data_IF_229389060978
#
_entry.id   IF_229389060978
#
_cell.length_a   1.000
_cell.length_b   1.000
_cell.length_c   1.000
_cell.angle_alpha   90.00
_cell.angle_beta   90.00
_cell.angle_gamma   90.00
#
_symmetry.space_group_name_H-M   'P 1'
#
loop_
_entity.id
_entity.type
_entity.pdbx_description
1 polymer ?
#
# COMPACT_ATOMS: atom_id res chain seq x y z
N UNK A 1 12.74 -22.39 1.15
CA UNK A 1 11.29 -22.79 1.22
C UNK A 1 11.05 -23.44 -0.86
N UNK A 2 11.27 -24.65 -1.01
CA UNK A 2 10.92 -25.12 -2.36
C UNK A 2 10.18 -24.94 -3.62
N UNK A 3 10.84 -24.09 -4.65
CA UNK A 3 10.31 -23.21 -5.74
C UNK A 3 9.37 -24.19 -6.32
N UNK A 4 7.64 -24.07 -6.22
CA UNK A 4 6.89 -25.18 -6.63
C UNK A 4 5.76 -25.95 -5.65
N UNK A 5 6.52 -25.62 -4.47
CA UNK A 5 6.09 -26.73 -3.29
C UNK A 5 5.24 -25.74 -2.72
N UNK A 6 4.04 -26.38 -1.86
CA UNK A 6 2.63 -25.84 -1.29
C UNK A 6 3.70 -24.86 0.00
N UNK A 7 2.75 -23.83 0.47
CA UNK A 7 3.65 -22.98 1.21
C UNK A 7 3.29 -23.19 2.94
N UNK A 8 3.53 -23.69 3.78
CA UNK A 8 3.12 -24.11 5.30
C UNK A 8 1.81 -23.10 5.68
N UNK A 9 0.71 -23.59 6.03
CA UNK A 9 0.05 -22.50 7.01
C UNK A 9 0.30 -21.56 7.52
N UNK A 10 1.29 -21.92 8.59
CA UNK A 10 2.13 -20.53 9.47
C UNK A 10 2.29 -19.34 8.68
N UNK A 11 3.33 -19.87 7.34
CA UNK A 11 4.01 -19.28 6.68
C UNK A 11 2.64 -18.43 6.45
N UNK A 12 1.50 -19.00 5.37
CA UNK A 12 0.43 -18.07 4.61
C UNK A 12 -0.23 -17.48 5.76
N UNK A 13 -0.35 -17.58 7.12
CA UNK A 13 -0.93 -16.54 8.04
C UNK A 13 0.39 -15.38 7.88
N UNK A 14 1.26 -15.32 8.09
CA UNK A 14 2.04 -14.44 8.30
C UNK A 14 1.89 -13.12 7.12
N UNK A 15 2.18 -14.33 5.46
CA UNK A 15 2.06 -13.54 4.31
C UNK A 15 0.46 -12.77 4.59
N UNK A 16 -0.50 -13.17 4.50
CA UNK A 16 -1.61 -12.79 4.90
C UNK A 16 -1.81 -11.40 6.35
N UNK A 17 -1.32 -11.43 7.26
CA UNK A 17 -1.28 -10.32 7.94
C UNK A 17 -0.70 -9.43 7.33
N UNK A 18 0.64 -9.78 6.67
CA UNK A 18 1.38 -8.14 6.27
C UNK A 18 0.61 -7.76 4.46
N UNK A 19 -0.32 -8.27 3.49
CA UNK A 19 -1.26 -8.16 2.41
C UNK A 19 -2.36 -7.67 3.48
N UNK A 20 -2.60 -7.76 4.70
CA UNK A 20 -3.80 -6.86 5.59
C UNK A 20 -3.23 -5.98 5.61
N UNK A 21 -2.23 -5.73 6.46
CA UNK A 21 -1.88 -3.87 6.68
C UNK A 21 -1.62 -2.83 5.22
N UNK A 22 -1.75 -3.72 4.44
CA UNK A 22 -1.49 -3.01 2.99
C UNK A 22 -2.84 -2.70 2.22
N UNK A 23 -4.00 -3.61 2.60
CA UNK A 23 -5.52 -3.52 2.03
C UNK A 23 -6.43 -2.34 2.49
N UNK A 24 -5.72 -1.21 2.82
CA UNK A 24 -6.35 -0.12 3.22
C UNK A 24 -5.82 1.07 2.04
N UNK A 25 -6.96 1.95 1.49
CA UNK A 25 -6.20 2.84 0.85
C UNK A 25 -5.55 4.36 1.56
N UNK A 26 -5.83 4.21 2.63
CA UNK A 26 -5.05 5.57 3.55
C UNK A 26 -4.18 4.33 3.95
N UNK A 27 -3.60 3.48 4.68
CA UNK A 27 -2.26 3.53 4.19
C UNK A 27 -1.05 3.15 3.33
N UNK A 28 -1.95 3.01 2.20
CA UNK A 28 -1.48 3.39 0.54
C UNK A 28 -1.12 4.32 0.32
N UNK A 29 -1.47 5.45 0.64
CA UNK A 29 -1.32 6.68 0.53
C UNK A 29 -0.18 7.09 1.69
N UNK A 30 -0.30 6.56 2.69
CA UNK A 30 1.39 7.15 3.58
C UNK A 30 2.53 6.37 3.16
N UNK A 31 2.17 5.23 2.54
CA UNK A 31 3.63 4.91 1.73
C UNK A 31 3.99 5.62 0.68
N UNK A 32 2.72 5.78 -0.38
CA UNK A 32 3.11 6.65 -1.56
C UNK A 32 3.77 8.17 -1.17
N UNK A 33 3.09 8.64 -0.15
CA UNK A 33 3.81 9.73 0.27
C UNK A 33 5.10 9.83 0.71
N UNK A 34 5.34 8.64 1.34
CA UNK A 34 6.78 8.08 2.08
C UNK A 34 7.63 7.94 0.91
N UNK A 35 7.73 7.59 -0.33
CA UNK A 35 8.56 7.41 -1.63
C UNK A 35 9.21 8.69 -1.71
N UNK A 36 8.82 10.20 -1.42
CA UNK A 36 9.21 10.89 -1.29
C UNK A 36 10.26 11.88 -0.36
N UNK A 37 10.21 11.37 0.56
CA UNK A 37 11.14 11.09 1.82
C UNK A 37 10.67 10.95 3.14
N UNK A 38 10.71 11.16 4.38
CA UNK A 38 10.64 10.92 5.49
C UNK A 38 9.67 12.18 5.70
N UNK A 39 8.70 11.87 6.59
CA UNK A 39 7.49 12.76 7.26
C UNK A 39 7.44 12.10 8.52
N UNK A 40 6.72 13.14 9.07
CA UNK A 40 6.61 13.08 10.24
C UNK A 40 4.68 13.00 10.67
N UNK A 41 3.99 12.39 11.68
CA UNK A 41 2.92 12.51 11.79
C UNK A 41 2.14 13.39 11.31
N UNK A 42 2.54 14.94 11.80
CA UNK A 42 2.05 15.66 11.48
C UNK A 42 1.80 16.50 9.69
N UNK A 43 3.00 15.78 9.29
CA UNK A 43 3.31 16.07 7.62
C UNK A 43 2.04 15.24 7.10
N UNK A 44 2.22 13.94 7.73
CA UNK A 44 1.38 13.04 6.89
C UNK A 44 -0.50 13.48 7.03
N UNK A 45 -0.62 14.25 8.47
CA UNK A 45 -1.77 13.92 8.25
C UNK A 45 -2.60 15.38 7.90
N UNK A 46 -1.08 16.43 7.54
CA UNK A 46 -1.66 17.81 6.52
C UNK A 46 -1.85 17.25 5.27
N UNK A 47 -1.09 16.35 4.72
CA UNK A 47 -0.68 15.69 3.10
C UNK A 47 -2.20 14.49 2.59
N UNK A 48 -2.49 13.86 3.73
CA UNK A 48 -4.03 12.88 3.65
C UNK A 48 -5.04 13.10 3.85
N UNK A 49 -4.88 14.73 4.70
CA UNK A 49 -6.21 14.77 5.16
C UNK A 49 -7.42 14.25 6.66
N UNK A 50 -6.10 13.05 7.10
CA UNK A 50 -7.01 12.50 7.90
C UNK A 50 -6.08 12.96 9.61
N UNK A 51 -7.38 12.45 10.40
CA UNK A 51 -6.65 13.01 11.44
C UNK A 51 -5.18 12.68 12.27
N UNK A 52 -4.79 13.46 12.59
CA UNK A 52 -3.43 12.51 13.50
C UNK A 52 -3.52 11.32 14.48
N UNK A 53 -3.99 11.06 15.03
CA UNK A 53 -4.92 9.81 15.58
C UNK A 53 -4.85 8.58 14.53
N UNK A 54 -5.54 8.60 13.65
CA UNK A 54 -5.56 7.83 12.55
C UNK A 54 -4.36 7.77 11.87
N UNK A 55 -3.40 8.90 11.21
CA UNK A 55 -1.99 8.38 10.79
C UNK A 55 -1.18 7.93 11.71
N UNK A 56 -1.23 8.15 13.18
CA UNK A 56 -0.45 7.28 13.93
C UNK A 56 -0.86 5.71 13.95
N UNK A 57 -2.40 5.45 14.07
CA UNK A 57 -2.56 4.28 14.03
C UNK A 57 -2.41 3.05 12.78
N UNK A 58 -2.68 3.72 11.69
CA UNK A 58 -1.89 3.23 10.42
C UNK A 58 -0.52 3.21 10.26
N UNK A 59 0.41 4.01 10.39
CA UNK A 59 1.68 4.22 10.87
C UNK A 59 2.01 2.80 11.68
N UNK A 60 1.99 3.07 12.68
CA UNK A 60 1.98 1.92 14.06
C UNK A 60 1.59 0.49 13.52
N UNK A 61 0.95 0.07 12.71
CA UNK A 61 0.72 -1.40 11.73
C UNK A 61 1.57 -1.44 10.40
N UNK A 62 1.76 -0.16 10.09
CA UNK A 62 2.77 -0.66 9.14
C UNK A 62 4.08 -0.38 9.47
N UNK A 63 4.55 0.04 10.75
CA UNK A 63 5.89 -0.47 11.43
C UNK A 63 5.77 -1.19 11.94
N UNK A 64 4.50 -2.17 12.34
CA UNK A 64 4.89 -3.64 13.01
C UNK A 64 4.77 -4.50 11.90
N UNK A 65 4.79 -4.84 10.33
CA UNK A 65 4.51 -5.27 9.94
C UNK A 65 5.71 -5.44 8.74
N UNK A 66 6.65 -4.00 9.16
CA UNK A 66 7.74 -3.99 8.41
C UNK A 66 7.87 -3.25 7.43
N UNK A 67 7.08 -2.36 6.88
CA UNK A 67 6.94 -1.48 6.03
C UNK A 67 7.49 -0.21 6.17
N UNK A 68 7.60 0.38 7.53
CA UNK A 68 8.19 1.46 7.68
C UNK A 68 9.09 1.34 8.66
N UNK A 69 10.32 2.13 8.73
CA UNK A 69 10.64 2.48 10.01
C UNK A 69 10.80 3.40 10.16
N UNK A 70 11.16 4.57 11.50
CA UNK A 70 11.24 5.74 12.74
C UNK A 70 12.71 5.65 12.74
N UNK A 71 12.57 7.07 13.37
CA UNK A 71 14.05 7.35 14.23
C UNK A 71 13.32 8.56 14.92
N UNK A 72 13.91 8.74 16.02
CA UNK A 72 13.37 10.10 16.96
C UNK A 72 14.60 10.93 16.53
N UNK A 73 14.09 12.28 16.30
CA UNK A 73 14.78 13.60 16.26
C UNK A 73 14.60 14.81 17.13
N UNK A 74 15.30 15.10 18.40
CA UNK A 74 14.37 16.07 18.66
C UNK A 74 13.10 15.24 19.60
N UNK A 75 12.48 16.59 19.42
CA UNK A 75 10.79 15.85 20.00
C UNK A 75 9.72 15.62 18.81
N UNK A 76 10.21 14.93 17.34
CA UNK A 76 9.77 14.59 16.47
C UNK A 76 9.99 12.80 16.33
N UNK A 77 8.73 12.68 15.53
CA UNK A 77 9.88 11.19 15.25
C UNK A 77 9.49 11.01 14.02
N UNK A 78 10.16 10.87 13.18
CA UNK A 78 10.30 10.58 11.35
C UNK A 78 10.19 9.00 10.60
N UNK A 79 9.20 9.08 10.01
CA UNK A 79 8.84 7.61 9.09
C UNK A 79 9.48 7.53 8.20
N UNK A 80 9.88 6.74 7.84
CA UNK A 80 10.33 6.40 6.61
C UNK A 80 10.10 4.91 5.66
N UNK A 81 9.99 4.74 4.50
CA UNK A 81 10.37 3.58 3.97
C UNK A 81 10.92 2.69 4.67
N UNK A 82 11.11 1.49 4.71
CA UNK A 82 11.56 0.21 5.07
C UNK A 82 12.07 0.00 3.77
N UNK A 83 11.81 -0.54 2.94
CA UNK A 83 12.16 -0.75 1.44
C UNK A 83 11.19 -0.52 0.42
N UNK A 84 11.72 -0.57 -0.91
CA UNK A 84 10.18 -0.52 -1.96
C UNK A 84 9.73 -1.14 -2.42
N UNK A 85 9.84 -2.15 -2.45
CA UNK A 85 9.37 -3.47 -2.66
C UNK A 85 7.65 -3.77 -2.71
N UNK A 86 6.98 -3.12 -1.75
CA UNK A 86 5.93 -2.70 -1.72
C UNK A 86 5.39 -2.27 -2.95
N UNK A 87 6.10 -1.10 -3.73
CA UNK A 87 5.68 -0.31 -4.78
C UNK A 87 5.81 -1.52 -6.16
N UNK A 88 6.49 -2.42 -6.29
CA UNK A 88 6.91 -3.80 -7.29
C UNK A 88 5.42 -4.43 -6.84
N UNK A 89 5.25 -4.85 -5.48
CA UNK A 89 3.39 -5.36 -5.57
C UNK A 89 2.47 -4.71 -6.31
N UNK A 90 2.54 -3.27 -5.78
CA UNK A 90 1.63 -2.27 -6.31
C UNK A 90 1.71 -2.02 -7.81
N UNK A 91 2.70 -2.38 -8.22
CA UNK A 91 2.70 -2.09 -10.21
C UNK A 91 2.15 -3.12 -10.62
N UNK A 92 2.38 -4.27 -10.46
CA UNK A 92 1.54 -5.71 -10.66
C UNK A 92 0.38 -5.22 -10.64
N UNK A 93 -0.38 -5.21 -9.45
CA UNK A 93 -1.33 -4.70 -9.47
C UNK A 93 -2.17 -4.19 -10.52
N UNK A 94 -1.65 -2.59 -10.19
CA UNK A 94 -1.85 -1.93 -11.13
C UNK A 94 -2.44 -2.46 -12.81
N UNK A 95 -0.89 -2.65 -13.10
CA UNK A 95 -0.90 -3.45 -14.63
C UNK A 95 -2.32 -4.33 -14.64
N UNK A 96 -2.28 -5.11 -14.07
CA UNK A 96 -3.57 -6.24 -14.30
C UNK A 96 -5.04 -5.27 -14.19
N UNK A 97 -5.24 -4.46 -13.02
CA UNK A 97 -6.37 -3.61 -13.09
C UNK A 97 -6.58 -2.78 -14.35
N UNK A 98 -5.21 -2.14 -14.72
CA UNK A 98 -5.53 -1.83 -16.34
C UNK A 98 -5.99 -3.13 -17.26
N UNK A 99 -5.61 -3.86 -17.69
CA UNK A 99 -5.43 -4.46 -18.47
C UNK A 99 -7.64 -5.34 -18.02
N UNK A 100 -7.96 -5.22 -16.96
CA UNK A 100 -9.18 -5.66 -16.82
C UNK A 100 -9.99 -4.92 -16.47
N UNK A 101 -10.03 -3.17 -17.00
CA UNK A 101 -10.38 -1.84 -17.13
C UNK A 101 -10.76 -2.18 -18.77
N UNK A 102 -9.75 -2.27 -18.99
CA UNK A 102 -9.57 -2.02 -20.53
C UNK A 102 -10.26 -2.93 -21.61
N UNK A 103 -10.11 -4.42 -20.84
CA UNK A 103 -11.14 -5.28 -21.66
C UNK A 103 -12.95 -4.83 -21.32
N UNK A 104 -12.77 -4.22 -20.42
CA UNK A 104 -14.42 -4.33 -19.55
C UNK A 104 -14.63 -3.24 -20.51
N UNK A 105 -13.93 -1.82 -20.57
CA UNK A 105 -14.35 -1.05 -21.75
C UNK A 105 -14.41 -1.43 -23.30
N UNK A 106 -13.90 -2.35 -23.36
CA UNK A 106 -14.04 -2.91 -25.11
C UNK A 106 -15.09 -4.19 -24.88
N UNK A 107 -15.36 -4.61 -23.90
CA UNK A 107 -16.92 -5.20 -23.84
C UNK A 107 -18.44 -4.40 -24.09
N UNK A 108 -17.80 -3.54 -23.12
CA UNK A 108 -19.36 -2.34 -23.31
C UNK A 108 -19.10 -1.67 -24.44
N UNK A 109 -17.92 -1.47 -25.34
CA UNK A 109 -18.14 -0.75 -26.54
C UNK A 109 -18.29 -1.89 -27.51
N UNK A 110 -18.21 -3.32 -27.50
CA UNK A 110 -18.74 -4.37 -28.58
C UNK A 110 -20.87 -4.38 -28.73
N UNK A 111 -20.94 -3.69 -27.30
CA UNK A 111 -22.55 -3.95 -27.14
C UNK A 111 -23.35 -2.62 -27.62
N UNK A 112 -22.31 -1.53 -27.21
CA UNK A 112 -23.15 -0.27 -27.65
C UNK A 112 -23.16 -0.01 -29.41
N UNK A 113 -24.20 0.83 -29.28
CA UNK A 113 -24.32 1.52 -30.99
C UNK A 113 -23.48 2.24 -31.14
N UNK A 114 -23.05 2.69 -32.51
CA UNK A 114 -21.69 3.44 -33.09
C UNK A 114 -22.22 5.09 -32.42
N UNK A 115 -23.55 5.00 -32.57
CA UNK A 115 -24.37 6.55 -32.65
C UNK A 115 -24.62 7.44 -30.84
N UNK A 116 -23.85 6.36 -30.24
CA UNK A 116 -24.13 6.87 -28.83
C UNK A 116 -23.56 7.78 -27.95
#
# INVERSE_FOLDING_TARGET
>A
MTPGGRLPPELLELIAERFKALAEPARLQILDILREGERTVADLAAQTGLGPANVSKHLRMLYLMGFVTRRKAGPNIYYRLADEGVFQLCAIVCERLRDAIRRQQEAVEGILPPQI
#
